data_IF_317782676962
#
_entry.id   IF_317782676962
#
_cell.length_a   1.000
_cell.length_b   1.000
_cell.length_c   1.000
_cell.angle_alpha   90.00
_cell.angle_beta   90.00
_cell.angle_gamma   90.00
#
_symmetry.space_group_name_H-M   'P 1'
#
loop_
_entity.id
_entity.type
_entity.pdbx_description
1 polymer ?
#
# COMPACT_ATOMS: atom_id res chain seq x y z
N UNK A 1 -37.68 -19.07 -0.67
CA UNK A 1 -36.87 -18.55 -1.49
C UNK A 1 -36.41 -17.32 -0.79
N UNK A 2 -36.31 -17.17 0.74
CA UNK A 2 -35.94 -16.11 1.34
C UNK A 2 -34.64 -16.18 1.87
N UNK A 3 -35.26 -17.74 1.96
CA UNK A 3 -34.14 -18.61 3.16
C UNK A 3 -32.15 -18.78 2.30
N UNK A 4 -32.70 -18.95 1.34
CA UNK A 4 -31.53 -19.59 0.25
C UNK A 4 -30.69 -17.98 -0.08
N UNK A 5 -30.97 -16.58 0.00
CA UNK A 5 -30.53 -15.71 -0.03
C UNK A 5 -29.04 -15.48 1.37
N UNK A 6 -30.19 -15.57 2.55
CA UNK A 6 -29.71 -15.11 3.48
C UNK A 6 -28.32 -16.33 3.73
N UNK A 7 -28.58 -17.31 3.47
CA UNK A 7 -27.49 -18.95 3.54
C UNK A 7 -26.07 -18.30 2.60
N UNK A 8 -26.41 -18.02 1.53
CA UNK A 8 -25.59 -17.77 0.82
C UNK A 8 -24.36 -16.28 0.75
N UNK A 9 -25.26 -15.42 2.09
CA UNK A 9 -24.61 -14.16 2.48
C UNK A 9 -23.83 -14.55 3.68
N UNK A 10 -24.44 -15.98 4.44
CA UNK A 10 -23.64 -16.14 5.44
C UNK A 10 -22.45 -16.95 5.23
N UNK A 11 -22.21 -17.81 4.07
CA UNK A 11 -21.26 -17.87 3.99
C UNK A 11 -19.99 -18.20 2.93
N UNK A 12 -20.12 -16.87 2.29
CA UNK A 12 -19.36 -15.66 1.91
C UNK A 12 -18.24 -14.73 2.87
N UNK A 13 -18.88 -14.74 3.91
CA UNK A 13 -17.72 -13.93 4.56
C UNK A 13 -16.79 -15.04 5.62
N UNK A 14 -16.65 -16.12 5.29
CA UNK A 14 -15.81 -16.49 6.09
C UNK A 14 -15.06 -16.72 4.55
N UNK A 15 -13.76 -15.79 4.59
CA UNK A 15 -12.79 -15.89 3.75
C UNK A 15 -11.79 -14.91 4.15
N UNK A 16 -10.66 -15.22 4.85
CA UNK A 16 -9.24 -14.42 4.93
C UNK A 16 -9.42 -13.48 6.50
N UNK A 17 -8.73 -14.36 7.73
CA UNK A 17 -7.88 -14.28 8.72
C UNK A 17 -7.11 -12.69 8.48
N UNK A 18 -6.87 -11.88 8.46
CA UNK A 18 -5.81 -11.25 9.63
C UNK A 18 -6.49 -10.62 10.47
N UNK A 19 -6.49 -10.38 12.06
CA UNK A 19 -6.50 -9.48 12.82
C UNK A 19 -4.91 -8.98 13.20
N UNK A 20 -4.62 -8.21 12.18
CA UNK A 20 -3.10 -7.43 12.39
C UNK A 20 -3.64 -5.87 12.94
N UNK A 21 -3.50 -5.97 14.07
CA UNK A 21 -2.65 -4.62 15.31
C UNK A 21 -3.81 -3.59 14.88
N UNK A 22 -5.01 -3.56 15.23
CA UNK A 22 -5.42 -1.97 15.81
C UNK A 22 -5.02 -1.62 17.07
N UNK A 23 -3.62 -1.27 16.37
CA UNK A 23 -2.98 -0.28 17.79
C UNK A 23 -4.22 1.11 17.20
N UNK A 24 -4.75 1.63 18.35
CA UNK A 24 -5.00 3.16 18.42
C UNK A 24 -3.41 4.04 18.33
N UNK A 25 -3.04 3.78 17.06
CA UNK A 25 -2.39 5.14 16.92
C UNK A 25 -2.61 5.67 15.23
N UNK A 26 -2.53 7.39 15.07
CA UNK A 26 -2.76 7.52 13.64
C UNK A 26 -2.57 6.90 12.65
N UNK A 27 -2.22 5.91 12.76
CA UNK A 27 -1.96 5.14 11.34
C UNK A 27 -2.79 4.62 10.58
N UNK A 28 -2.72 4.54 9.02
CA UNK A 28 -3.32 4.24 8.39
C UNK A 28 -4.12 3.05 8.07
N UNK A 29 -5.35 2.45 7.66
CA UNK A 29 -5.24 0.69 7.71
C UNK A 29 -4.84 0.71 5.97
N UNK A 30 -4.49 -0.61 5.70
CA UNK A 30 -3.94 -0.71 4.59
C UNK A 30 -4.85 -0.30 3.22
N UNK A 31 -6.44 -0.49 3.53
CA UNK A 31 -6.72 -0.27 2.32
C UNK A 31 -7.13 1.36 2.34
N UNK A 32 -6.49 2.27 3.26
CA UNK A 32 -6.45 3.43 2.82
C UNK A 32 -5.00 3.90 2.54
N UNK A 33 -4.00 2.77 2.79
CA UNK A 33 -2.76 3.17 2.35
C UNK A 33 -2.65 3.10 0.69
N UNK A 34 -3.25 1.61 0.50
CA UNK A 34 -3.27 1.44 -1.25
C UNK A 34 -4.15 2.52 -2.06
N UNK A 35 -5.63 2.73 -1.33
CA UNK A 35 -6.22 4.25 -2.14
C UNK A 35 -5.09 5.04 -2.07
N UNK A 36 -4.18 5.50 -1.47
CA UNK A 36 -3.26 6.68 -1.51
C UNK A 36 -2.58 6.41 -2.74
N UNK A 37 -1.88 5.18 -2.51
CA UNK A 37 -1.28 4.70 -4.31
C UNK A 37 -1.12 4.34 -5.36
N UNK A 38 -3.17 4.42 -5.74
CA UNK A 38 -3.78 3.83 -6.71
C UNK A 38 -3.32 4.75 -7.99
N UNK A 39 -3.03 6.43 -7.64
CA UNK A 39 -3.00 6.85 -8.73
C UNK A 39 -1.39 6.69 -9.31
N UNK A 40 -0.14 6.07 -8.31
CA UNK A 40 0.87 5.47 -8.54
C UNK A 40 1.00 4.07 -10.17
N UNK A 41 -0.04 3.73 -10.26
CA UNK A 41 -0.30 1.99 -11.04
C UNK A 41 0.03 2.42 -12.58
N UNK A 42 -0.41 3.36 -12.76
CA UNK A 42 0.26 4.23 -14.87
C UNK A 42 2.05 4.05 -14.72
N UNK A 43 2.43 4.94 -13.44
CA UNK A 43 4.44 4.89 -13.55
C UNK A 43 4.77 3.70 -13.12
N UNK A 44 4.09 2.90 -12.13
CA UNK A 44 4.40 1.33 -11.58
C UNK A 44 4.50 0.74 -13.17
N UNK A 45 3.74 0.49 -13.74
CA UNK A 45 3.14 -0.30 -15.32
C UNK A 45 3.73 0.69 -16.51
N UNK A 46 4.90 1.59 -16.04
CA UNK A 46 4.92 2.02 -17.78
C UNK A 46 4.50 2.68 -18.61
N UNK A 47 2.56 3.06 -18.36
CA UNK A 47 2.25 3.77 -18.93
C UNK A 47 2.58 5.29 -19.00
N UNK A 48 3.17 5.61 -17.77
CA UNK A 48 3.36 7.59 -17.66
C UNK A 48 5.47 7.58 -17.44
N UNK A 49 5.76 8.21 -17.95
CA UNK A 49 7.42 8.38 -17.39
C UNK A 49 7.76 8.70 -16.26
N UNK A 50 6.57 9.71 -15.70
CA UNK A 50 6.93 10.35 -14.40
C UNK A 50 5.64 9.86 -13.53
N UNK A 51 5.37 9.36 -12.19
CA UNK A 51 4.65 9.48 -11.06
C UNK A 51 3.70 10.86 -11.13
N UNK A 52 2.47 10.85 -10.90
CA UNK A 52 1.46 12.26 -10.73
C UNK A 52 1.79 12.70 -9.70
N UNK A 53 1.46 14.20 -9.80
CA UNK A 53 1.23 14.60 -8.15
C UNK A 53 0.24 14.06 -7.26
N UNK A 54 -0.76 13.72 -7.59
CA UNK A 54 -1.29 12.62 -6.61
C UNK A 54 -0.69 11.53 -5.72
N UNK A 55 -0.20 10.64 -6.79
CA UNK A 55 0.91 9.88 -6.48
C UNK A 55 2.21 10.20 -5.79
N UNK A 56 2.63 10.88 -5.85
CA UNK A 56 3.41 11.64 -4.81
C UNK A 56 3.10 11.74 -3.53
N UNK A 57 1.84 12.73 -3.57
CA UNK A 57 1.23 13.15 -2.66
C UNK A 57 0.56 12.02 -0.95
N UNK A 58 0.08 11.10 -1.92
CA UNK A 58 -0.28 9.92 -1.21
C UNK A 58 0.53 9.12 -0.64
N UNK A 59 1.68 8.91 -1.20
CA UNK A 59 2.97 8.44 -0.86
C UNK A 59 3.91 9.07 0.44
N UNK A 60 3.62 10.15 0.09
CA UNK A 60 4.32 11.40 0.99
C UNK A 60 2.81 11.26 2.70
N UNK A 61 2.25 10.95 2.15
CA UNK A 61 0.57 10.74 3.67
C UNK A 61 1.07 9.42 4.42
N UNK A 62 1.46 8.58 3.67
CA UNK A 62 1.66 7.08 4.30
C UNK A 62 2.93 7.08 4.91
N UNK A 63 3.98 8.35 4.65
CA UNK A 63 5.36 8.22 4.96
C UNK A 63 4.80 9.23 6.13
N UNK A 64 4.33 9.99 6.11
CA UNK A 64 3.98 11.16 7.19
C UNK A 64 3.25 10.41 8.44
N UNK A 65 1.90 9.26 7.59
CA UNK A 65 1.51 8.27 9.07
C UNK A 65 1.85 7.02 9.45
N UNK A 66 3.08 6.82 8.90
CA UNK A 66 4.03 5.94 9.54
C UNK A 66 5.48 6.20 10.35
N UNK A 67 5.55 7.12 11.33
CA UNK A 67 6.80 7.51 12.14
C UNK A 67 7.41 6.49 12.52
N UNK A 68 7.01 5.57 13.11
CA UNK A 68 7.79 4.50 13.90
C UNK A 68 8.34 3.13 12.94
N UNK A 69 9.38 2.34 13.50
CA UNK A 69 9.63 1.85 12.54
C UNK A 69 8.52 0.12 12.48
N UNK A 70 7.32 0.44 13.46
CA UNK A 70 6.70 -0.80 13.72
C UNK A 70 5.58 -0.28 11.93
N UNK A 71 5.32 1.18 12.05
CA UNK A 71 4.35 1.52 11.72
C UNK A 71 4.79 1.47 9.62
N UNK A 72 6.05 1.93 9.79
CA UNK A 72 6.65 1.58 8.08
C UNK A 72 6.49 0.10 8.03
N UNK A 73 7.09 -0.89 9.16
CA UNK A 73 6.97 -2.15 8.15
C UNK A 73 5.74 -2.86 8.00
N UNK A 74 4.46 -2.11 8.71
CA UNK A 74 2.95 -2.43 8.90
C UNK A 74 2.16 -1.93 6.98
N UNK A 75 2.72 -0.32 7.00
CA UNK A 75 2.42 0.26 5.69
C UNK A 75 3.51 -0.62 4.76
N UNK A 76 4.74 -0.99 4.34
CA UNK A 76 5.21 -1.87 3.07
C UNK A 76 4.60 -3.12 3.17
N UNK A 77 4.20 -3.99 4.04
CA UNK A 77 3.59 -5.22 4.21
C UNK A 77 2.24 -4.85 3.52
N UNK A 78 1.64 -3.58 3.35
CA UNK A 78 0.05 -3.55 3.12
C UNK A 78 0.68 -3.17 1.41
N UNK A 79 1.53 -2.32 0.78
CA UNK A 79 2.08 -1.75 -0.10
C UNK A 79 2.16 -3.13 -1.16
N UNK A 80 3.28 -3.93 -0.69
CA UNK A 80 3.75 -4.69 -1.02
C UNK A 80 2.84 -6.01 -1.81
N UNK A 81 1.98 -6.39 -0.58
CA UNK A 81 0.94 -7.37 -0.89
C UNK A 81 0.00 -6.70 -1.84
N UNK A 82 -0.39 -5.46 -1.97
CA UNK A 82 -1.48 -4.32 -3.23
C UNK A 82 -0.07 -5.08 -4.35
N UNK A 83 1.01 -4.45 -4.26
CA UNK A 83 2.04 -4.56 -5.82
C UNK A 83 1.41 -5.87 -6.07
N UNK A 84 1.52 -6.82 -5.53
CA UNK A 84 1.58 -8.39 -6.16
C UNK A 84 0.64 -8.85 -6.66
N UNK A 85 -0.65 -7.75 -6.57
CA UNK A 85 -1.85 -8.19 -7.39
C UNK A 85 -1.83 -7.54 -8.85
N UNK A 86 -0.72 -6.34 -9.00
CA UNK A 86 -0.83 -5.26 -10.37
C UNK A 86 0.23 -6.13 -11.53
N UNK A 87 -0.68 -6.70 -12.39
CA UNK A 87 -0.10 -7.03 -13.66
C UNK A 87 1.01 -5.98 -13.97
N UNK A 88 1.78 -6.72 -14.53
CA UNK A 88 3.14 -6.22 -15.09
C UNK A 88 3.40 -4.52 -14.62
N UNK A 89 3.50 -5.06 -13.37
CA UNK A 89 4.44 -3.81 -12.55
C UNK A 89 5.74 -3.87 -12.50
N UNK A 90 6.84 -3.03 -12.66
CA UNK A 90 8.00 -2.76 -12.83
C UNK A 90 8.85 -2.33 -11.07
N UNK A 91 9.17 -3.50 -11.09
CA UNK A 91 9.84 -3.59 -9.44
C UNK A 91 11.36 -2.60 -10.00
N UNK A 92 11.25 -1.80 -11.01
CA UNK A 92 12.85 -0.63 -10.71
C UNK A 92 12.29 0.56 -10.72
N UNK A 93 10.81 0.85 -11.15
CA UNK A 93 10.26 1.68 -11.51
C UNK A 93 9.36 2.25 -9.68
N UNK A 94 9.21 0.50 -8.85
CA UNK A 94 8.94 0.82 -7.73
C UNK A 94 10.04 1.47 -6.40
N UNK A 95 10.98 1.08 -6.85
CA UNK A 95 12.21 1.14 -5.99
C UNK A 95 12.97 2.67 -6.18
N UNK A 96 12.47 3.51 -7.78
CA UNK A 96 12.50 4.83 -7.99
C UNK A 96 11.78 5.23 -7.79
N UNK A 97 10.60 4.93 -7.28
CA UNK A 97 9.33 6.04 -6.91
C UNK A 97 9.67 7.07 -5.71
N UNK A 98 10.18 6.53 -5.07
CA UNK A 98 10.56 7.97 -3.62
C UNK A 98 11.65 8.79 -4.16
N UNK A 99 12.60 8.40 -5.00
CA UNK A 99 13.39 9.16 -5.54
C UNK A 99 12.71 10.44 -6.52
N UNK A 100 12.02 9.64 -7.86
CA UNK A 100 10.90 10.70 -8.59
C UNK A 100 9.85 11.14 -7.88
N UNK A 101 9.35 10.99 -6.61
CA UNK A 101 8.72 11.56 -5.89
C UNK A 101 9.42 13.00 -4.92
N UNK A 102 10.68 13.28 -5.12
CA UNK A 102 11.66 13.77 -4.23
C UNK A 102 11.46 14.05 -2.93
N UNK A 103 10.79 13.08 -1.98
CA UNK A 103 10.85 12.25 -0.90
C UNK A 103 12.06 12.05 -0.06
N UNK A 104 12.76 12.98 0.97
CA UNK A 104 13.80 12.96 1.21
C UNK A 104 13.56 11.46 2.60
N UNK A 105 14.75 10.47 2.26
CA UNK A 105 14.23 9.35 2.80
C UNK A 105 15.31 9.03 4.14
N UNK A 106 15.70 9.94 4.49
CA UNK A 106 16.35 10.86 5.88
C UNK A 106 15.80 9.55 7.26
N UNK A 107 14.50 9.67 6.98
CA UNK A 107 13.74 8.54 7.83
C UNK A 107 13.19 7.46 7.71
N UNK A 108 13.38 6.82 6.35
CA UNK A 108 12.32 5.83 5.56
C UNK A 108 13.59 5.06 5.45
N UNK A 109 13.88 4.05 5.67
CA UNK A 109 15.24 3.19 5.21
C UNK A 109 15.03 2.57 3.57
N UNK A 110 16.34 2.86 3.04
CA UNK A 110 16.09 3.08 1.50
C UNK A 110 16.01 1.50 1.17
N UNK A 111 15.70 1.81 -0.51
CA UNK A 111 15.62 1.13 -1.90
C UNK A 111 15.50 -0.01 -1.88
N UNK A 112 14.51 -0.90 -1.31
CA UNK A 112 14.01 -2.05 -1.85
C UNK A 112 12.49 -2.08 -0.95
N UNK A 113 11.40 -2.95 -1.56
CA UNK A 113 10.14 -3.20 -1.43
C UNK A 113 10.08 -4.40 0.07
N UNK A 114 11.23 -4.23 0.76
CA UNK A 114 11.75 -5.18 1.46
C UNK A 114 11.77 -4.35 2.88
N UNK A 115 10.73 -5.38 3.37
CA UNK A 115 9.64 -4.49 4.50
C UNK A 115 10.29 -5.47 5.72
N UNK A 116 11.39 -5.56 5.61
CA UNK A 116 12.04 -6.14 6.76
C UNK A 116 13.22 -5.40 7.93
N UNK A 117 13.75 -4.11 7.03
CA UNK A 117 14.74 -3.54 7.42
C UNK A 117 14.23 -2.21 8.43
#
# INVERSE_FOLDING_TARGET
MKIVFVSVFLFLAVSVLTTDGKESSKSLTCEQEVALVQPCVDYLTKKTDAPSTSCCDGLKKIISSSPTKKEKQAACKCLKKAASEIPNLCKQRANNLCKECKIKVDNFIPNDLDCEK
#
